data_IF_219904972460
#
_entry.id   IF_219904972460
#
_cell.length_a   1.000
_cell.length_b   1.000
_cell.length_c   1.000
_cell.angle_alpha   90.00
_cell.angle_beta   90.00
_cell.angle_gamma   90.00
#
_symmetry.space_group_name_H-M   'P 1'
#
loop_
_entity.id
_entity.type
_entity.pdbx_description
1 polymer ?
#
# COMPACT_ATOMS: atom_id res chain seq x y z
N UNK A 1 -0.10 -0.89 -8.78
CA UNK A 1 1.13 -0.44 -8.04
C UNK A 1 2.16 -1.31 -8.01
N UNK A 2 3.28 -0.52 -8.62
CA UNK A 2 4.50 -1.40 -8.80
C UNK A 2 5.30 -1.04 -7.98
N UNK A 3 6.26 -1.72 -7.24
CA UNK A 3 8.01 -1.46 -6.31
C UNK A 3 8.50 -0.19 -6.97
N UNK A 4 8.62 0.91 -7.87
CA UNK A 4 8.77 1.76 -8.07
C UNK A 4 8.19 2.72 -8.00
N UNK A 5 6.71 2.66 -7.81
CA UNK A 5 5.79 3.41 -7.55
C UNK A 5 5.89 3.45 -5.73
N UNK A 6 6.39 2.69 -4.71
CA UNK A 6 6.44 2.98 -3.30
C UNK A 6 7.97 3.56 -3.17
N UNK A 7 8.63 3.42 -4.20
CA UNK A 7 9.70 4.39 -3.73
C UNK A 7 10.17 5.62 -3.87
N UNK A 8 9.06 6.01 -4.94
CA UNK A 8 9.12 7.25 -5.37
C UNK A 8 7.87 7.77 -4.33
N UNK A 9 6.92 7.46 -3.93
CA UNK A 9 5.62 7.74 -3.13
C UNK A 9 6.37 8.38 -1.54
N UNK A 10 7.28 7.34 -1.54
CA UNK A 10 8.78 7.36 -0.11
C UNK A 10 9.36 8.69 -0.40
N UNK A 11 9.83 8.43 -1.74
CA UNK A 11 10.75 10.14 -1.57
C UNK A 11 9.61 11.23 -1.25
N UNK A 12 8.90 11.23 -2.03
CA UNK A 12 7.96 12.60 -1.93
C UNK A 12 7.18 13.02 -0.27
N UNK A 13 7.05 11.39 0.15
CA UNK A 13 6.90 11.89 1.93
C UNK A 13 8.05 12.29 2.29
N UNK A 14 9.27 11.60 2.37
CA UNK A 14 10.16 12.32 2.64
C UNK A 14 10.96 13.91 2.46
N UNK A 15 10.26 13.98 1.58
CA UNK A 15 10.38 15.43 0.70
C UNK A 15 9.33 16.86 1.67
N UNK A 16 8.05 16.03 1.70
CA UNK A 16 7.32 16.74 3.00
C UNK A 16 7.61 16.82 4.08
N UNK A 17 8.39 15.62 5.05
CA UNK A 17 8.81 15.27 6.05
C UNK A 17 10.42 14.82 6.48
N UNK A 18 11.08 15.55 5.94
CA UNK A 18 12.11 15.07 6.14
C UNK A 18 13.23 14.95 7.09
N UNK A 19 11.98 15.00 7.93
CA UNK A 19 12.80 14.69 9.54
C UNK A 19 12.28 12.89 10.12
N UNK A 20 11.56 12.57 9.03
CA UNK A 20 11.50 11.18 9.07
C UNK A 20 12.76 9.88 9.10
N UNK A 21 12.55 9.42 9.55
CA UNK A 21 13.65 7.92 9.04
C UNK A 21 13.33 7.01 8.01
N UNK A 22 13.93 7.42 6.63
CA UNK A 22 13.71 6.77 5.33
C UNK A 22 13.00 5.46 5.45
N UNK A 23 14.12 4.91 6.31
CA UNK A 23 13.77 3.10 5.96
C UNK A 23 12.33 3.33 6.88
N UNK A 24 12.03 3.45 8.19
CA UNK A 24 10.79 3.21 8.41
C UNK A 24 9.12 3.79 7.85
N UNK A 25 9.54 4.50 7.14
CA UNK A 25 8.77 5.51 5.85
C UNK A 25 8.65 4.52 4.82
N UNK A 26 9.62 3.89 4.77
CA UNK A 26 9.44 2.71 3.35
C UNK A 26 8.73 1.98 3.89
N UNK A 27 9.37 0.91 4.96
CA UNK A 27 8.70 -0.23 5.72
C UNK A 27 7.15 -0.05 5.93
N UNK A 28 6.94 1.36 6.73
CA UNK A 28 5.03 1.63 6.59
C UNK A 28 4.41 1.70 5.15
N UNK A 29 5.17 2.13 4.31
CA UNK A 29 4.40 2.00 3.20
C UNK A 29 4.47 0.49 2.48
N UNK A 30 5.60 0.11 2.43
CA UNK A 30 5.27 -1.27 1.71
C UNK A 30 4.36 -2.25 2.43
N UNK A 31 4.26 -2.34 4.06
CA UNK A 31 3.24 -3.03 5.29
C UNK A 31 1.87 -2.35 4.83
N UNK A 32 1.67 -0.69 4.16
CA UNK A 32 -0.16 -0.76 4.10
C UNK A 32 -0.07 -1.18 2.98
N UNK A 33 0.48 -0.92 1.90
CA UNK A 33 0.07 -1.89 0.59
C UNK A 33 0.27 -2.61 0.72
N UNK A 34 1.00 -3.86 1.64
CA UNK A 34 0.31 -5.35 1.75
C UNK A 34 -1.21 -5.38 1.93
N UNK A 35 -1.46 -4.82 3.03
CA UNK A 35 -2.70 -4.83 3.62
C UNK A 35 -3.78 -4.19 2.81
N UNK A 36 -3.51 -3.68 2.10
CA UNK A 36 -4.43 -2.98 1.32
C UNK A 36 -4.78 -4.05 -0.11
N UNK A 37 -3.87 -5.17 -0.71
CA UNK A 37 -3.87 -5.88 -1.46
C UNK A 37 -4.57 -7.06 -0.80
N UNK A 38 -4.48 -7.18 0.65
CA UNK A 38 -5.17 -8.37 1.64
C UNK A 38 -6.35 -8.33 1.44
N UNK A 39 -6.94 -6.81 2.03
CA UNK A 39 -8.15 -6.55 2.25
C UNK A 39 -9.32 -6.68 0.68
N UNK A 40 -8.32 -5.57 -0.51
CA UNK A 40 -8.69 -5.78 -1.71
C UNK A 40 -8.93 -7.66 -2.28
N UNK A 41 -8.16 -8.56 -1.75
CA UNK A 41 -8.72 -9.51 -2.48
C UNK A 41 -9.34 -10.48 -1.99
N UNK A 42 -9.85 -10.07 -0.31
CA UNK A 42 -10.95 -10.11 0.08
C UNK A 42 -12.17 -9.93 0.31
N UNK A 43 -12.48 -8.40 -0.24
CA UNK A 43 -13.41 -7.89 -0.99
C UNK A 43 -13.96 -8.51 -2.43
N UNK A 44 -12.58 -9.01 -3.37
CA UNK A 44 -13.02 -9.66 -4.58
C UNK A 44 -13.86 -10.90 -4.79
N UNK A 45 -13.36 -11.50 -3.32
CA UNK A 45 -13.69 -12.80 -3.02
C UNK A 45 -15.12 -13.01 -2.39
N UNK A 46 -15.42 -11.82 -1.22
CA UNK A 46 -16.70 -11.62 -0.82
C UNK A 46 -18.11 -11.44 -2.27
N UNK A 47 -17.58 -10.38 -3.32
CA UNK A 47 -17.93 -9.93 -4.22
C UNK A 47 -18.35 -11.04 -5.32
N UNK A 48 -17.20 -12.08 -5.39
CA UNK A 48 -17.81 -13.03 -6.06
C UNK A 48 -18.70 -14.56 -5.34
N UNK A 49 -18.85 -14.03 -4.06
CA UNK A 49 -19.33 -15.28 -3.31
C UNK A 49 -21.08 -14.36 -3.56
N UNK A 50 -21.74 -13.31 -3.40
CA UNK A 50 -22.70 -12.63 -3.75
C UNK A 50 -23.07 -12.21 -4.86
N UNK A 51 -22.12 -12.77 -6.11
CA UNK A 51 -22.18 -12.47 -7.49
C UNK A 51 -22.82 -13.13 -8.32
N UNK A 52 -23.06 -14.08 -8.17
CA UNK A 52 -24.44 -15.39 -8.44
C UNK A 52 -25.74 -15.58 -8.64
N UNK A 53 -26.50 -14.41 -8.98
CA UNK A 53 -27.55 -14.57 -9.05
C UNK A 53 -28.24 -14.97 -10.21
#
# INVERSE_FOLDING_TARGET
>A
MTPENLDDLTAELLRLAPGLDPARAAALLRRAYRAGLADGRRETTESREHGGW
#
